data_IF_508561220149
#
_entry.id   IF_508561220149
#
_cell.length_a   1.000
_cell.length_b   1.000
_cell.length_c   1.000
_cell.angle_alpha   90.00
_cell.angle_beta   90.00
_cell.angle_gamma   90.00
#
_symmetry.space_group_name_H-M   'P 1'
#
loop_
_entity.id
_entity.type
_entity.pdbx_description
1 polymer ?
#
# COMPACT_ATOMS: atom_id res chain seq x y z
N UNK A 1 -8.01 -33.05 -8.70
CA UNK A 1 -8.42 -31.59 -9.54
C UNK A 1 -9.72 -31.25 -8.71
N UNK A 2 -9.77 -29.91 -8.44
CA UNK A 2 -10.96 -29.27 -7.98
C UNK A 2 -10.63 -27.78 -7.60
N UNK A 3 -10.55 -27.18 -8.86
CA UNK A 3 -10.75 -26.00 -8.87
C UNK A 3 -11.60 -25.35 -7.79
N UNK A 4 -10.91 -24.11 -7.17
CA UNK A 4 -12.04 -23.21 -6.56
C UNK A 4 -11.34 -21.91 -7.08
N UNK A 5 -12.35 -21.46 -8.08
CA UNK A 5 -11.38 -19.55 -8.27
C UNK A 5 -12.55 -18.74 -7.14
N UNK A 6 -11.79 -17.19 -7.54
CA UNK A 6 -12.55 -16.04 -7.17
C UNK A 6 -11.37 -16.03 -5.59
N UNK A 7 -10.69 -14.69 -6.09
CA UNK A 7 -10.96 -13.12 -5.10
C UNK A 7 -10.80 -11.93 -5.99
N UNK A 8 -12.05 -11.31 -6.08
CA UNK A 8 -11.75 -10.29 -6.62
C UNK A 8 -11.11 -9.55 -5.68
N UNK A 9 -10.33 -8.16 -5.92
CA UNK A 9 -9.58 -7.60 -4.90
C UNK A 9 -10.64 -6.45 -4.10
N UNK A 10 -10.40 -6.38 -3.13
CA UNK A 10 -11.05 -5.50 -2.22
C UNK A 10 -10.70 -4.26 -2.30
N UNK A 11 -10.42 -3.37 -2.80
CA UNK A 11 -10.19 -2.10 -3.11
C UNK A 11 -11.28 -1.03 -2.36
N UNK A 12 -11.02 0.29 -1.57
CA UNK A 12 -12.16 0.85 -0.81
C UNK A 12 -11.81 2.57 -1.15
N UNK A 13 -12.61 3.02 -1.86
CA UNK A 13 -12.53 4.67 -2.42
C UNK A 13 -12.65 5.22 -1.39
N UNK A 14 -11.92 5.82 -0.73
CA UNK A 14 -11.92 7.01 0.20
C UNK A 14 -12.88 8.44 -0.20
N UNK A 15 -13.69 9.10 0.59
CA UNK A 15 -14.05 10.69 0.23
C UNK A 15 -13.02 11.08 -0.29
N UNK A 16 -12.69 11.72 -1.54
CA UNK A 16 -11.67 11.91 -2.31
C UNK A 16 -11.19 11.18 -3.23
N UNK A 17 -9.79 12.07 -3.83
CA UNK A 17 -9.31 10.93 -4.78
C UNK A 17 -8.34 9.92 -4.48
N UNK A 18 -8.57 9.10 -2.83
CA UNK A 18 -7.24 8.01 -2.32
C UNK A 18 -8.33 7.18 -2.40
N UNK A 19 -7.31 5.95 -2.74
CA UNK A 19 -7.79 4.35 -2.59
C UNK A 19 -7.09 3.85 -1.45
N UNK A 20 -8.04 2.72 -0.72
CA UNK A 20 -7.59 1.62 0.44
C UNK A 20 -7.47 0.81 -0.47
N UNK A 21 -6.84 -0.72 -0.81
CA UNK A 21 -6.78 -1.52 -0.70
C UNK A 21 -6.00 -3.01 0.00
N UNK A 22 -6.75 -3.63 0.13
CA UNK A 22 -6.78 -5.03 1.36
C UNK A 22 -6.43 -6.31 0.58
N UNK A 23 -5.11 -7.10 0.43
CA UNK A 23 -4.83 -8.14 0.00
C UNK A 23 -4.69 -9.15 0.91
N UNK A 24 -4.79 -10.21 0.54
CA UNK A 24 -3.98 -10.99 1.92
C UNK A 24 -2.21 -11.07 1.99
N UNK A 25 -2.28 -10.55 3.33
CA UNK A 25 -1.25 -10.04 4.16
C UNK A 25 -0.67 -8.85 3.33
N UNK A 26 -0.94 -7.73 3.13
CA UNK A 26 -0.93 -6.38 2.77
C UNK A 26 -2.24 -5.71 2.81
N UNK A 27 -1.60 -4.32 2.90
CA UNK A 27 -2.43 -2.96 2.77
C UNK A 27 -2.13 -1.53 2.12
N UNK A 28 -2.50 -1.35 1.39
CA UNK A 28 -2.05 -0.12 0.46
C UNK A 28 -2.65 1.22 0.50
N UNK A 29 -2.13 1.76 0.86
CA UNK A 29 -3.50 3.48 1.01
C UNK A 29 -2.61 4.20 -0.76
N UNK A 30 -3.46 4.74 -1.29
CA UNK A 30 -2.59 5.53 -2.88
C UNK A 30 -3.63 6.52 -3.47
N UNK A 31 -3.17 7.45 -3.81
CA UNK A 31 -3.88 8.57 -4.37
C UNK A 31 -2.97 9.45 -5.25
N UNK A 32 -3.70 9.51 -6.63
CA UNK A 32 -3.17 10.10 -7.58
C UNK A 32 -4.33 10.72 -8.25
N UNK A 33 -3.90 12.15 -9.07
CA UNK A 33 -5.02 12.79 -10.20
C UNK A 33 -5.33 11.19 -11.19
N UNK A 34 -4.35 10.87 -11.67
CA UNK A 34 -4.63 9.53 -12.75
C UNK A 34 -5.36 8.42 -12.11
N UNK A 35 -5.83 8.10 -12.62
CA UNK A 35 -6.80 6.15 -12.01
C UNK A 35 -5.54 5.41 -12.57
N UNK A 36 -4.79 5.67 -13.51
CA UNK A 36 -3.94 4.68 -14.70
C UNK A 36 -2.74 3.85 -13.66
N UNK A 37 -1.95 4.95 -12.80
CA UNK A 37 -0.64 4.64 -11.99
C UNK A 37 -1.50 3.83 -10.77
N UNK A 38 -2.52 4.65 -10.14
CA UNK A 38 -3.09 3.59 -8.97
C UNK A 38 -3.29 2.17 -9.40
N UNK A 39 -4.00 2.10 -10.39
CA UNK A 39 -4.09 0.25 -10.83
C UNK A 39 -2.83 0.13 -10.93
N UNK A 40 -2.47 0.29 -11.79
CA UNK A 40 -0.93 -0.30 -11.69
C UNK A 40 0.10 -0.88 -10.74
N UNK A 41 -0.29 0.14 -9.79
CA UNK A 41 0.13 -0.18 -8.03
C UNK A 41 -0.15 -1.47 -7.95
N UNK A 42 -1.58 -1.18 -7.81
CA UNK A 42 -2.88 -2.24 -7.16
C UNK A 42 -2.44 -3.32 -7.50
N UNK A 43 -2.16 -3.82 -9.28
CA UNK A 43 -1.70 -4.92 -9.58
C UNK A 43 -0.36 -5.21 -8.91
N UNK A 44 0.28 -4.36 -8.51
CA UNK A 44 1.68 -4.87 -7.88
C UNK A 44 1.54 -5.54 -6.82
N UNK A 45 0.59 -4.52 -6.01
CA UNK A 45 0.26 -5.31 -4.65
C UNK A 45 -0.68 -6.66 -4.74
N UNK A 46 -1.37 -6.98 -5.81
CA UNK A 46 -1.94 -8.26 -6.30
C UNK A 46 -0.77 -9.36 -6.73
N UNK A 47 -0.22 -9.08 -7.29
CA UNK A 47 0.49 -10.31 -7.91
C UNK A 47 1.82 -10.41 -6.94
N UNK A 48 2.43 -9.56 -5.33
CA UNK A 48 2.58 -9.78 -4.72
C UNK A 48 1.67 -10.55 -3.45
N UNK A 49 0.72 -10.66 -3.19
CA UNK A 49 0.05 -10.92 -2.06
C UNK A 49 -0.21 -12.66 -1.78
N UNK A 50 -0.11 -12.72 -0.24
CA UNK A 50 0.19 -14.08 0.15
C UNK A 50 0.34 -13.92 1.90
N UNK A 51 0.86 -15.09 2.17
CA UNK A 51 1.40 -14.76 4.11
C UNK A 51 2.15 -13.49 3.95
N UNK A 52 3.21 -14.22 3.75
CA UNK A 52 4.35 -12.94 3.88
C UNK A 52 4.84 -12.06 2.48
N UNK A 53 3.89 -11.26 2.07
CA UNK A 53 4.28 -10.31 0.86
C UNK A 53 5.29 -9.49 0.81
N UNK A 54 5.46 -9.23 2.21
CA UNK A 54 6.16 -7.47 2.46
C UNK A 54 7.85 -7.38 1.33
N UNK A 55 8.92 -8.07 2.05
CA UNK A 55 9.85 -8.16 1.14
C UNK A 55 10.22 -8.26 -0.36
N UNK A 56 8.79 -9.36 -1.05
CA UNK A 56 8.41 -9.52 -2.40
C UNK A 56 8.44 -7.94 -2.84
N UNK A 57 7.54 -7.65 -2.41
CA UNK A 57 6.52 -6.30 -2.64
C UNK A 57 7.75 -5.09 -2.75
N UNK A 58 8.11 -4.91 -1.81
CA UNK A 58 9.16 -3.71 -1.31
C UNK A 58 10.36 -3.87 -2.35
N UNK A 59 10.56 -5.17 -2.84
CA UNK A 59 11.73 -5.28 -4.30
C UNK A 59 10.95 -4.97 -5.21
N UNK A 60 9.74 -5.50 -5.90
CA UNK A 60 8.74 -5.04 -6.91
C UNK A 60 8.80 -3.57 -6.74
N UNK A 61 8.29 -2.87 -5.62
CA UNK A 61 7.92 -1.13 -5.86
C UNK A 61 9.13 -0.25 -6.21
N UNK A 62 10.91 -0.96 -5.27
CA UNK A 62 11.71 -0.18 -5.61
C UNK A 62 12.01 -0.23 -7.05
N UNK A 63 12.27 -1.38 -7.84
CA UNK A 63 11.91 -1.70 -9.28
C UNK A 63 11.44 -1.11 -10.19
N UNK A 64 10.06 -1.06 -9.44
CA UNK A 64 8.84 0.10 -10.68
C UNK A 64 9.58 1.37 -10.11
N UNK A 65 9.51 2.04 -8.92
CA UNK A 65 9.65 3.02 -9.37
C UNK A 65 10.88 3.31 -9.57
N UNK A 66 12.14 2.65 -9.56
CA UNK A 66 13.35 3.26 -10.06
C UNK A 66 13.56 2.98 -11.39
N UNK A 67 12.16 2.60 -12.38
CA UNK A 67 12.26 2.14 -13.41
C UNK A 67 12.28 3.42 -14.23
N UNK A 68 12.42 3.11 -15.42
CA UNK A 68 12.23 4.42 -16.65
C UNK A 68 10.48 4.71 -17.07
N UNK A 69 9.83 3.77 -17.41
CA UNK A 69 8.67 3.95 -17.15
C UNK A 69 7.86 3.89 -16.04
N UNK A 70 9.05 4.26 -14.76
CA UNK A 70 8.24 4.42 -13.51
C UNK A 70 7.12 5.05 -13.21
N UNK A 71 6.30 4.86 -12.06
CA UNK A 71 5.17 6.15 -11.79
C UNK A 71 5.21 7.26 -12.03
N UNK A 72 4.30 8.36 -12.31
CA UNK A 72 4.77 9.63 -12.23
C UNK A 72 4.32 10.15 -10.93
N UNK A 73 5.97 11.52 -10.57
CA UNK A 73 5.55 12.13 -9.33
C UNK A 73 4.51 12.71 -8.53
N UNK A 74 3.53 12.56 -9.01
CA UNK A 74 2.36 12.78 -8.07
C UNK A 74 1.61 11.37 -7.95
N UNK A 75 2.23 10.51 -8.02
CA UNK A 75 1.39 8.53 -7.18
C UNK A 75 1.76 9.21 -5.84
N UNK A 76 1.22 9.17 -4.93
CA UNK A 76 1.67 8.88 -3.37
C UNK A 76 1.44 7.62 -2.79
N UNK A 77 1.61 6.97 -2.24
CA UNK A 77 1.03 5.35 -1.60
C UNK A 77 2.11 4.86 -0.49
N UNK A 78 0.99 4.38 0.32
CA UNK A 78 1.65 3.57 1.23
C UNK A 78 1.07 2.74 1.18
N UNK A 79 2.55 1.18 1.53
CA UNK A 79 1.63 -0.41 2.21
C UNK A 79 2.56 -0.77 3.28
N UNK A 80 1.61 -1.64 4.15
CA UNK A 80 1.95 -2.52 5.01
C UNK A 80 1.69 -3.91 5.29
N UNK A 81 2.98 -4.54 4.86
CA UNK A 81 2.94 -5.73 4.60
C UNK A 81 3.57 -6.73 5.34
N UNK A 82 2.55 -8.31 5.90
CA UNK A 82 3.90 -9.29 6.31
C UNK A 82 4.83 -9.82 6.10
N UNK A 83 6.02 -9.66 6.63
CA UNK A 83 7.21 -9.73 6.73
C UNK A 83 7.65 -11.25 7.36
N UNK A 84 7.42 -12.06 8.01
CA UNK A 84 7.80 -13.50 9.26
C UNK A 84 7.15 -12.65 10.71
N UNK A 85 8.57 -12.70 11.45
CA UNK A 85 8.22 -11.44 12.51
C UNK A 85 8.49 -10.08 12.79
N UNK A 86 8.41 -9.40 11.40
CA UNK A 86 8.06 -8.32 10.92
C UNK A 86 6.75 -7.56 10.35
N UNK A 87 6.75 -6.42 10.14
CA UNK A 87 5.88 -5.80 8.54
C UNK A 87 6.84 -4.71 8.10
N UNK A 88 6.68 -5.37 6.50
CA UNK A 88 7.75 -4.07 5.61
C UNK A 88 6.66 -3.31 5.39
N UNK A 89 7.04 -1.71 5.63
CA UNK A 89 6.46 -0.90 5.53
C UNK A 89 6.71 0.21 4.35
N UNK A 90 6.39 0.70 3.68
CA UNK A 90 6.88 0.94 1.97
C UNK A 90 6.19 2.47 1.81
N UNK A 91 6.76 3.19 1.85
CA UNK A 91 6.14 4.32 1.80
C UNK A 91 7.13 5.94 0.65
N UNK A 92 5.69 5.98 -0.43
CA UNK A 92 6.43 7.26 -1.98
C UNK A 92 5.36 8.51 -1.29
N UNK A 93 6.19 9.41 -1.38
CA UNK A 93 5.25 11.08 -1.38
C UNK A 93 5.27 10.95 -0.28
N UNK A 94 3.78 12.02 -0.19
CA UNK A 94 3.32 12.98 1.29
C UNK A 94 2.00 11.46 2.15
N UNK A 95 3.00 10.40 2.35
CA UNK A 95 1.71 9.53 3.05
C UNK A 95 2.56 9.03 4.47
N UNK A 96 1.46 9.16 5.75
CA UNK A 96 2.36 8.70 6.72
C UNK A 96 1.57 7.39 6.93
N UNK A 97 2.41 6.66 8.01
CA UNK A 97 2.22 5.44 8.62
C UNK A 97 2.87 5.01 10.00
N UNK A 98 1.84 4.59 11.17
CA UNK A 98 1.92 4.43 12.05
C UNK A 98 1.78 2.92 12.58
N UNK A 99 2.64 2.66 13.59
CA UNK A 99 2.63 1.36 14.34
C UNK A 99 2.87 1.56 15.41
N UNK A 100 1.84 1.21 16.31
CA UNK A 100 1.71 2.02 17.87
C UNK A 100 2.38 3.26 18.15
N UNK A 101 3.55 3.72 18.74
CA UNK A 101 4.35 4.71 19.27
C UNK A 101 5.48 5.22 17.83
N UNK A 102 5.29 4.19 17.07
CA UNK A 102 6.27 4.63 15.82
C UNK A 102 5.53 5.10 14.78
N UNK A 103 5.94 6.76 14.34
CA UNK A 103 5.48 7.21 13.05
C UNK A 103 6.63 7.25 12.05
N UNK A 104 5.86 6.74 11.05
CA UNK A 104 7.22 6.93 9.64
C UNK A 104 6.34 8.10 8.66
N UNK A 105 7.32 9.00 8.03
CA UNK A 105 6.15 9.45 6.84
C UNK A 105 7.60 9.35 5.30
N UNK A 106 6.59 9.27 4.42
CA UNK A 106 7.24 9.10 3.22
C UNK A 106 7.71 10.46 2.87
N UNK A 107 7.25 11.74 3.01
CA UNK A 107 8.14 12.98 3.04
C UNK A 107 8.92 13.15 3.58
N UNK A 108 9.71 12.46 4.32
CA UNK A 108 10.28 12.68 5.32
C UNK A 108 12.23 11.95 4.31
N UNK A 109 11.67 11.52 3.20
CA UNK A 109 12.39 10.52 2.22
C UNK A 109 12.78 11.48 0.80
N UNK A 110 13.75 11.24 0.59
CA UNK A 110 14.04 11.69 -1.23
C UNK A 110 13.68 11.41 -2.07
N UNK A 111 13.65 9.63 -1.75
CA UNK A 111 12.95 8.65 -2.79
C UNK A 111 12.12 7.99 -2.68
N UNK A 112 12.14 7.19 -1.77
CA UNK A 112 10.98 6.34 -1.19
C UNK A 112 11.62 6.23 0.68
N UNK A 113 10.47 5.48 1.26
CA UNK A 113 11.08 4.80 2.46
C UNK A 113 10.51 3.33 2.54
N UNK A 114 11.90 2.50 2.79
CA UNK A 114 11.53 1.05 2.64
C UNK A 114 11.90 0.69 4.21
N UNK A 115 10.94 0.20 5.30
CA UNK A 115 11.45 -0.35 6.67
C UNK A 115 11.31 -1.44 6.98
N UNK A 116 11.56 -2.45 7.50
CA UNK A 116 11.34 -3.69 8.58
C UNK A 116 11.01 -3.17 9.81
N UNK A 117 9.53 -3.44 10.39
CA UNK A 117 9.27 -2.53 11.66
C UNK A 117 8.88 -4.72 12.56
N UNK A 118 8.88 -4.46 13.67
CA UNK A 118 8.98 -5.56 14.45
C UNK A 118 7.16 -5.30 14.43
N UNK A 119 6.60 -6.67 14.04
CA UNK A 119 5.51 -7.18 14.11
C UNK A 119 4.52 -7.08 15.54
N UNK A 120 5.46 -6.68 16.69
CA UNK A 120 4.56 -6.44 17.89
C UNK A 120 4.89 -4.79 18.20
N UNK A 121 4.92 -4.32 17.41
CA UNK A 121 4.86 -2.95 16.98
C UNK A 121 3.54 -2.31 16.72
N UNK A 122 2.51 -2.57 17.68
CA UNK A 122 1.08 -1.96 18.47
C UNK A 122 0.09 -2.25 16.77
N UNK A 123 -0.95 -1.27 17.22
CA UNK A 123 -1.68 -1.56 15.32
C UNK A 123 -1.17 -0.72 14.72
N UNK A 124 -1.22 -1.45 13.27
CA UNK A 124 -0.83 -0.31 11.98
C UNK A 124 -2.19 0.35 11.85
N UNK A 125 -1.60 1.55 11.30
CA UNK A 125 -2.29 2.74 9.97
C UNK A 125 -1.75 3.42 9.27
N UNK A 126 -2.18 3.03 8.21
CA UNK A 126 -1.74 4.46 6.99
C UNK A 126 -2.59 5.63 6.71
N UNK A 127 -2.31 6.64 6.63
CA UNK A 127 -3.30 7.77 6.64
C UNK A 127 -2.64 8.51 4.91
N UNK A 128 -3.25 9.12 4.18
CA UNK A 128 -3.29 10.01 3.28
C UNK A 128 -3.42 11.74 3.68
N UNK A 129 -2.45 12.35 3.22
CA UNK A 129 -2.99 13.56 4.10
C UNK A 129 -4.30 14.37 2.92
N UNK A 130 -5.54 14.66 4.25
CA UNK A 130 -6.74 15.39 3.71
C UNK A 130 -7.81 14.48 3.39
N UNK A 131 -7.49 13.08 4.03
CA UNK A 131 -8.54 12.22 4.05
C UNK A 131 -8.98 12.16 5.76
N UNK A 132 -10.39 12.93 5.76
CA UNK A 132 -10.74 13.30 7.43
C UNK A 132 -11.11 11.61 7.49
N UNK A 133 -10.96 11.48 9.41
CA UNK A 133 -11.69 10.44 10.22
C UNK A 133 -13.18 10.45 9.57
N UNK A 134 -13.47 10.10 8.64
CA UNK A 134 -14.93 9.57 7.89
C UNK A 134 -15.33 8.50 8.10
N UNK A 135 -16.70 7.93 8.23
CA UNK A 135 -16.79 6.38 8.33
C UNK A 135 -15.83 5.62 7.30
N UNK A 136 -15.98 4.20 7.46
CA UNK A 136 -15.08 3.34 6.83
C UNK A 136 -16.00 3.62 5.16
N UNK A 137 -14.91 3.41 4.56
CA UNK A 137 -14.92 3.89 3.19
C UNK A 137 -15.71 2.76 2.54
N UNK A 138 -16.55 3.01 1.04
CA UNK A 138 -17.37 2.11 0.32
C UNK A 138 -16.29 1.19 -0.50
N UNK A 139 -16.52 -0.49 -0.23
CA UNK A 139 -15.50 -0.96 -0.69
C UNK A 139 -15.85 -1.14 -2.23
N UNK A 140 -14.77 -1.33 -3.08
CA UNK A 140 -14.73 -1.39 -4.73
C UNK A 140 -14.01 -2.95 -5.11
N UNK A 141 -14.89 -3.76 -5.48
CA UNK A 141 -14.69 -5.32 -6.15
C UNK A 141 -13.73 -4.73 -7.65
N UNK A 142 -12.56 -4.82 -7.68
CA UNK A 142 -11.96 -4.79 -8.88
C UNK A 142 -11.87 -6.16 -9.59
N UNK A 143 -12.59 -6.44 -10.29
CA UNK A 143 -12.57 -8.13 -11.39
C UNK A 143 -11.28 -7.96 -12.00
#
# INVERSE_FOLDING_TARGET
MAGVGASGFRAVVLAGDGVVARFPGLVCVARCPDPEPVARLLEVCAAAAGDEPGRVLARRLAAWLAGVDGPPADLVFGTIAAAGASRAVFLSGDVEARLGDLGLSGADSAAWLDRLVPAGTGEARLALPGVADGPPPALLDLR
#
